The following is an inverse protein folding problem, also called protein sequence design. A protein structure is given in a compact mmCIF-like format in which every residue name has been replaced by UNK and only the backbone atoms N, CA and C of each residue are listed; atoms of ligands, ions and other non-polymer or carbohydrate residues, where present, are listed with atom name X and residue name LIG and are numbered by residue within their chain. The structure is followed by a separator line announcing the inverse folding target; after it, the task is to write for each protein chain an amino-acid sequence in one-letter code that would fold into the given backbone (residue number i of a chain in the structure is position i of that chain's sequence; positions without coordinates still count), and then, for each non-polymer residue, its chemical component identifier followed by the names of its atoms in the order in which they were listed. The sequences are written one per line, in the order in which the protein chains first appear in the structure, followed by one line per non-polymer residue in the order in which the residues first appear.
data_IF_527549516659
#
_entry.id   IF_527549516659
#
_cell.length_a   1.000
_cell.length_b   1.000
_cell.length_c   1.000
_cell.angle_alpha   90.00
_cell.angle_beta   90.00
_cell.angle_gamma   90.00
#
_symmetry.space_group_name_H-M   'P 1'
#
loop_
_entity.id
_entity.type
_entity.pdbx_description
1 polymer ?
#
# COMPACT_ATOMS: atom_id res chain seq x y z
N UNK A 1 6.06 5.78 -8.87
CA UNK A 1 5.94 4.26 -8.23
C UNK A 1 4.69 4.15 -8.55
N UNK A 2 4.16 2.64 -9.47
CA UNK A 2 3.33 2.01 -9.32
C UNK A 2 2.80 1.43 -7.39
N UNK A 3 1.89 1.35 -7.04
CA UNK A 3 1.49 0.80 -6.14
C UNK A 3 0.05 0.91 -5.59
N UNK A 4 -0.53 0.51 -4.69
CA UNK A 4 -1.51 0.30 -3.20
C UNK A 4 -0.96 0.82 -2.35
N UNK A 5 -2.87 1.66 -1.76
CA UNK A 5 -1.85 2.29 -0.39
C UNK A 5 -3.49 1.91 0.08
N UNK A 6 -3.40 1.58 1.78
CA UNK A 6 -4.70 1.90 2.62
C UNK A 6 -4.68 3.50 3.32
N UNK A 7 -5.54 3.75 3.35
CA UNK A 7 -5.98 5.60 4.06
C UNK A 7 -7.13 5.17 4.71
N UNK A 8 -6.98 5.76 6.24
CA UNK A 8 -8.28 5.55 7.19
C UNK A 8 -7.38 6.99 8.15
N UNK A 9 -8.99 7.61 7.93
CA UNK A 9 -8.32 8.86 8.72
C UNK A 9 -7.14 9.94 8.99
N UNK A 10 -6.58 10.15 7.53
CA UNK A 10 -5.10 10.53 7.13
C UNK A 10 -3.82 10.07 7.66
N UNK A 11 -3.89 8.65 7.89
CA UNK A 11 -2.81 7.60 7.73
C UNK A 11 -3.28 6.63 7.02
N UNK A 12 -1.94 6.87 6.01
CA UNK A 12 -1.77 5.68 4.89
C UNK A 12 -0.57 4.77 5.08
N UNK A 13 -1.18 3.83 4.49
CA UNK A 13 -0.21 2.28 4.78
C UNK A 13 0.21 2.10 3.43
N UNK A 14 1.08 1.74 2.28
CA UNK A 14 1.36 1.25 1.55
C UNK A 14 0.88 -0.65 1.41
N UNK A 15 0.40 -1.21 0.68
CA UNK A 15 -0.02 -2.55 0.86
C UNK A 15 1.04 -2.69 -0.50
N UNK A 16 1.61 -3.99 0.02
CA UNK A 16 2.73 -4.72 -0.75
C UNK A 16 2.58 -6.63 -0.46
N UNK A 17 1.54 -6.75 0.18
CA UNK A 17 0.37 -8.17 0.63
C UNK A 17 -0.30 -8.35 -0.16
N UNK A 18 -1.34 -8.93 -0.11
CA UNK A 18 -3.08 -9.33 -0.55
C UNK A 18 -3.80 -9.75 1.25
N UNK A 19 -2.73 -9.83 1.89
CA UNK A 19 -3.50 -9.81 3.26
C UNK A 19 -3.44 -8.57 4.38
N UNK A 20 -2.57 -7.83 3.39
CA UNK A 20 -2.51 -6.20 4.14
C UNK A 20 -3.98 -5.81 3.28
N UNK A 21 -4.01 -5.75 1.96
CA UNK A 21 -5.37 -5.30 1.46
C UNK A 21 -6.71 -6.15 2.11
N UNK A 22 -6.80 -7.25 2.18
CA UNK A 22 -7.84 -8.03 2.75
C UNK A 22 -8.15 -7.25 4.41
N UNK A 23 -7.04 -7.26 5.26
CA UNK A 23 -7.13 -6.24 6.30
C UNK A 23 -7.92 -4.97 6.58
N UNK A 24 -6.93 -3.90 5.28
CA UNK A 24 -7.13 -2.94 5.11
C UNK A 24 -8.96 -2.96 4.70
N UNK A 25 -9.41 -3.51 3.96
CA UNK A 25 -10.82 -3.71 3.44
C UNK A 25 -11.36 -4.18 4.80
N UNK A 26 -10.94 -5.39 5.64
CA UNK A 26 -11.87 -5.22 6.62
C UNK A 26 -12.07 -4.05 8.21
N UNK A 27 -10.66 -3.02 8.47
CA UNK A 27 -10.68 -2.29 8.66
C UNK A 27 -11.35 -1.11 7.63
N UNK A 28 -12.20 -0.93 7.13
CA UNK A 28 -13.03 0.23 6.61
C UNK A 28 -12.30 1.45 5.79
N UNK A 29 -10.38 0.89 5.74
CA UNK A 29 -9.56 1.62 4.96
C UNK A 29 -10.05 1.88 3.50
N UNK A 30 -10.11 2.77 2.85
CA UNK A 30 -10.15 3.64 1.55
C UNK A 30 -8.64 2.93 0.87
N UNK A 31 -8.93 1.86 -0.58
CA UNK A 31 -7.75 1.97 -1.38
C UNK A 31 -7.51 2.54 -1.94
N UNK A 32 -6.38 3.29 -2.42
CA UNK A 32 -5.52 4.35 -3.06
C UNK A 32 -5.12 3.15 -4.09
N UNK A 33 -4.89 3.58 -5.54
CA UNK A 33 -3.96 3.07 -6.17
C UNK A 33 -3.03 4.39 -6.64
N UNK A 34 -1.90 4.12 -6.46
CA UNK A 34 -0.49 5.15 -6.51
C UNK A 34 -0.11 5.03 -8.27
N UNK A 35 0.09 5.94 -9.03
CA UNK A 35 0.71 6.23 -10.64
C UNK A 35 1.79 6.54 -10.75
N UNK A 36 2.64 6.85 -11.45
CA UNK A 36 3.87 7.16 -11.78
C UNK A 36 4.35 8.72 -11.87
N UNK A 37 3.01 9.28 -11.84
CA UNK A 37 3.04 10.33 -12.21
C UNK A 37 2.08 10.99 -10.93
N UNK A 38 2.50 10.62 -9.64
CA UNK A 38 2.20 11.05 -8.47
C UNK A 38 0.24 10.94 -8.16
N UNK A 39 -0.05 10.31 -9.60
CA UNK A 39 -1.88 10.68 -9.43
C UNK A 39 -1.52 9.69 -8.16
N UNK A 40 -2.77 9.86 -7.16
CA UNK A 40 -3.54 8.88 -6.71
C UNK A 40 -4.64 8.86 -7.12
N UNK A 41 -5.47 7.76 -7.44
CA UNK A 41 -6.97 7.22 -7.32
C UNK A 41 -7.45 6.41 -6.69
N UNK A 42 -8.45 6.89 -5.68
CA UNK A 42 -9.62 6.03 -5.09
C UNK A 42 -10.27 4.69 -6.01
N UNK A 43 -9.74 3.35 -5.37
CA UNK A 43 -10.24 2.32 -6.35
C UNK A 43 -11.43 1.72 -5.34
N UNK A 44 -11.67 1.68 -3.75
CA UNK A 44 -12.18 1.29 -2.91
C UNK A 44 -12.45 2.12 -2.16
N UNK A 45 -13.49 2.06 -1.40
CA UNK A 45 -14.03 2.77 -0.23
C UNK A 45 -14.77 1.68 0.65
N UNK A 46 -15.02 2.31 2.01
CA UNK A 46 -16.03 1.04 2.76
C UNK A 46 -18.05 1.52 2.59
N UNK A 47 -18.07 2.56 1.81
CA UNK A 47 -18.89 3.24 1.48
C UNK A 47 -19.50 2.72 0.34
N UNK A 48 -19.29 2.60 -0.87
CA UNK A 48 -19.12 1.79 -2.08
C UNK A 48 -18.87 0.57 -1.71
N UNK A 49 -18.70 0.08 -1.19
CA UNK A 49 -18.38 -1.79 -1.38
C UNK A 49 -17.00 -2.00 -1.99
N UNK A 50 -16.47 -2.81 -1.35
CA UNK A 50 -15.31 -3.44 -1.95
C UNK A 50 -15.19 -3.67 -3.80
N UNK A 51 -14.28 -4.02 -4.29
CA UNK A 51 -13.78 -3.69 -5.56
C UNK A 51 -14.42 -5.31 -6.67
N UNK A 52 -15.14 -4.82 -7.25
CA UNK A 52 -15.41 -5.90 -8.44
C UNK A 52 -14.35 -6.98 -8.45
N UNK A 53 -13.27 -6.38 -8.53
CA UNK A 53 -11.81 -7.01 -9.61
C UNK A 53 -11.12 -6.99 -8.05
N UNK A 54 -10.49 -7.58 -7.51
CA UNK A 54 -9.11 -7.75 -6.66
C UNK A 54 -8.12 -7.54 -7.43
N UNK A 55 -7.55 -6.18 -6.71
CA UNK A 55 -5.73 -6.36 -7.41
C UNK A 55 -4.89 -7.37 -6.77
N UNK A 56 -4.34 -7.74 -7.69
CA UNK A 56 -2.94 -8.35 -7.28
C UNK A 56 -1.62 -7.56 -6.71
N UNK A 57 -1.89 -8.17 -5.19
CA UNK A 57 -0.76 -6.94 -4.66
C UNK A 57 0.64 -8.45 -4.79
N UNK A 58 0.27 -9.86 -5.01
CA UNK A 58 1.61 -10.77 -4.69
C UNK A 58 2.66 -9.79 -5.81
N UNK A 59 4.11 -9.64 -5.22
CA UNK A 59 4.95 -8.92 -5.74
C UNK A 59 5.80 -9.90 -6.37
N UNK A 60 5.69 -10.21 -7.87
CA UNK A 60 6.82 -11.05 -8.65
C UNK A 60 7.77 -9.90 -9.24
N UNK A 61 8.37 -8.83 -8.28
CA UNK A 61 9.16 -7.62 -8.73
C UNK A 61 9.70 -7.54 -7.19
N UNK A 62 10.85 -7.60 -6.60
CA UNK A 62 11.44 -6.22 -5.40
C UNK A 62 10.77 -5.16 -6.03
N UNK A 63 10.41 -4.54 -5.35
CA UNK A 63 9.54 -3.20 -4.51
C UNK A 63 10.63 -2.91 -3.68
N UNK A 64 12.18 -2.61 -3.99
CA UNK A 64 13.20 -1.69 -3.22
C UNK A 64 12.20 -0.43 -2.97
N UNK A 65 11.97 -0.42 -1.50
CA UNK A 65 10.84 0.53 -1.08
C UNK A 65 11.92 1.57 -0.68
N UNK A 66 12.32 3.15 -1.12
CA UNK A 66 13.20 3.96 -1.15
C UNK A 66 13.47 3.96 0.33
N UNK A 67 12.59 3.80 1.18
CA UNK A 67 12.94 3.64 2.47
C UNK A 67 13.38 2.84 3.38
N UNK A 68 13.32 1.12 2.59
CA UNK A 68 14.23 0.29 3.54
C UNK A 68 15.67 0.44 3.25
N UNK A 69 16.14 0.90 2.63
CA UNK A 69 17.30 1.36 2.70
C UNK A 69 18.16 2.45 3.58
N UNK A 70 16.91 3.29 3.82
CA UNK A 70 17.22 4.16 4.85
C UNK A 70 17.16 3.18 6.35
N UNK A 71 16.11 2.43 6.87
CA UNK A 71 15.55 1.67 7.78
C UNK A 71 17.09 0.56 7.67
N UNK A 72 17.68 0.32 6.79
CA UNK A 72 18.91 -0.53 7.13
C UNK A 72 20.18 -0.34 7.23
N UNK A 73 20.31 0.97 7.37
CA UNK A 73 20.88 1.83 7.61
C UNK A 73 21.29 2.10 8.90
N UNK A 74 20.11 2.92 9.51
CA UNK A 74 19.92 2.90 11.08
C UNK A 74 20.29 1.18 12.29
N UNK A 75 20.25 0.45 11.56
CA UNK A 75 20.79 -0.83 11.92
C UNK A 75 21.97 -1.30 11.78
N UNK A 76 22.80 -1.01 11.07
CA UNK A 76 24.07 -1.14 10.83
C UNK A 76 25.35 0.17 11.87
N UNK A 77 24.55 0.66 12.84
CA UNK A 77 25.19 1.87 13.73
C UNK A 77 25.38 1.57 14.47
N UNK A 78 25.51 0.00 15.53
CA UNK A 78 25.65 -0.31 16.48
C UNK A 78 26.73 -1.86 16.81
N UNK A 79 27.94 -1.62 15.97
CA UNK A 79 28.80 -2.52 16.44
C UNK A 79 30.20 -2.18 16.18
#
# INVERSE_FOLDING_TARGET
MKGYAAEINGDAIFLTKDVQLDTALKNGCNIVRIEDDDGQTIIATPENGFLEARPTLEETGTMTNPYAEALAMLEKGEN
#
